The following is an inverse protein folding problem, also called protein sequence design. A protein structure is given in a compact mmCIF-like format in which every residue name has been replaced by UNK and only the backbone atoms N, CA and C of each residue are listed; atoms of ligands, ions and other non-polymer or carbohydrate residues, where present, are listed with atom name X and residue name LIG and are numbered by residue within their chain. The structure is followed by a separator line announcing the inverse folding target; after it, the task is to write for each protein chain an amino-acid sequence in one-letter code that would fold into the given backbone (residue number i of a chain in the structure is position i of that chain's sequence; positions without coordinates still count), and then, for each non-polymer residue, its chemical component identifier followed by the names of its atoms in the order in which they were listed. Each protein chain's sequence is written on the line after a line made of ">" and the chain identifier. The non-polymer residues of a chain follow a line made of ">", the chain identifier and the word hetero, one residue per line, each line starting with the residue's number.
data_IF_210988753962
#
_entry.id   IF_210988753962
#
_cell.length_a   1.000
_cell.length_b   1.000
_cell.length_c   1.000
_cell.angle_alpha   90.00
_cell.angle_beta   90.00
_cell.angle_gamma   90.00
#
_symmetry.space_group_name_H-M   'P 1'
#
loop_
_entity.id
_entity.type
_entity.pdbx_description
1 polymer ?
#
# COMPACT_ATOMS: atom_id res chain seq x y z
N UNK A 1 -7.08 -4.43 17.04
CA UNK A 1 -5.91 -4.08 16.21
C UNK A 1 -6.32 -3.69 15.19
N UNK A 2 -5.96 -2.50 14.54
CA UNK A 2 -6.31 -1.61 13.54
C UNK A 2 -5.55 -2.58 12.21
N UNK A 3 -6.68 -2.39 11.35
CA UNK A 3 -6.31 -2.99 10.24
C UNK A 3 -5.02 -2.51 8.65
N UNK A 4 -4.66 -1.10 9.16
CA UNK A 4 -3.35 -0.51 9.03
C UNK A 4 -1.97 -1.33 9.25
N UNK A 5 -2.17 -1.57 10.80
CA UNK A 5 -0.92 -2.40 11.37
C UNK A 5 -0.78 -3.62 10.81
N UNK A 6 -1.92 -4.31 10.50
CA UNK A 6 -1.80 -5.93 10.01
C UNK A 6 -1.30 -5.51 8.96
N UNK A 7 -1.78 -5.32 8.00
CA UNK A 7 -1.23 -4.68 6.33
C UNK A 7 0.06 -3.89 6.38
N UNK A 8 0.69 -3.36 7.41
CA UNK A 8 2.11 -3.30 7.32
C UNK A 8 2.84 -4.19 7.72
N UNK A 9 2.51 -5.21 8.95
CA UNK A 9 3.36 -6.12 9.16
C UNK A 9 3.06 -7.47 8.53
N UNK A 10 2.09 -7.53 7.21
CA UNK A 10 2.80 -8.73 6.01
C UNK A 10 2.90 -7.78 5.58
N UNK A 11 3.36 -6.97 5.18
CA UNK A 11 3.81 -6.43 3.57
C UNK A 11 5.82 -6.02 4.09
N UNK A 12 5.77 -5.81 5.10
CA UNK A 12 7.23 -5.83 5.76
C UNK A 12 8.09 -7.43 5.97
N UNK A 13 7.08 -8.21 6.12
CA UNK A 13 6.98 -9.51 5.93
C UNK A 13 7.40 -10.44 4.69
N UNK A 14 6.72 -10.04 3.66
CA UNK A 14 6.80 -10.32 2.46
C UNK A 14 7.71 -9.80 1.78
N UNK A 15 8.12 -8.68 1.55
CA UNK A 15 8.99 -7.70 1.03
C UNK A 15 10.12 -7.21 1.52
N UNK A 16 10.43 -7.45 2.55
CA UNK A 16 11.59 -6.56 3.30
C UNK A 16 12.14 -8.04 3.81
N UNK A 17 11.34 -9.27 3.62
CA UNK A 17 12.13 -10.99 4.15
C UNK A 17 13.57 -11.16 3.95
N UNK A 18 13.98 -10.42 2.78
CA UNK A 18 15.64 -10.57 2.22
C UNK A 18 16.66 -9.78 2.44
N UNK A 19 15.95 -8.49 2.82
CA UNK A 19 16.75 -7.44 3.36
C UNK A 19 15.77 -6.11 3.05
N UNK A 20 15.76 -4.84 3.53
CA UNK A 20 14.89 -4.27 3.33
C UNK A 20 14.56 -3.01 2.18
N UNK A 21 13.73 -3.32 1.20
CA UNK A 21 13.37 -3.20 -0.19
C UNK A 21 12.09 -2.00 0.31
N UNK A 22 11.26 -2.28 0.98
CA UNK A 22 10.29 -1.25 1.20
C UNK A 22 10.53 -0.53 2.89
N UNK A 23 10.23 0.72 2.54
CA UNK A 23 10.20 2.03 3.64
C UNK A 23 8.52 2.44 3.94
N UNK A 24 8.14 1.93 5.39
CA UNK A 24 7.19 2.12 5.54
C UNK A 24 6.77 3.36 6.11
N UNK A 25 6.76 5.12 5.89
CA UNK A 25 6.94 6.18 6.51
C UNK A 25 5.70 6.15 7.72
N UNK A 26 4.21 6.29 7.20
CA UNK A 26 3.37 6.05 8.03
C UNK A 26 2.55 5.18 7.71
N UNK A 27 1.49 4.99 8.86
CA UNK A 27 0.52 4.32 9.11
C UNK A 27 -0.94 5.04 9.63
N UNK A 28 -1.56 5.45 9.05
CA UNK A 28 -2.54 6.33 9.72
C UNK A 28 -3.66 6.01 9.69
N UNK A 29 -4.71 5.65 10.74
CA UNK A 29 -6.18 5.38 10.08
C UNK A 29 -6.93 6.44 9.47
N UNK A 30 -7.31 5.64 8.34
CA UNK A 30 -8.62 6.49 7.70
C UNK A 30 -9.59 6.97 8.39
N UNK A 31 -9.81 8.10 8.39
CA UNK A 31 -11.13 8.62 8.97
C UNK A 31 -12.23 8.65 8.26
N UNK A 32 -12.37 7.57 7.44
CA UNK A 32 -13.66 6.97 6.97
C UNK A 32 -12.97 6.09 6.00
N UNK A 33 -13.66 4.51 6.80
CA UNK A 33 -13.47 3.26 5.95
C UNK A 33 -14.68 3.30 5.05
N UNK A 34 -15.27 3.69 4.24
CA UNK A 34 -15.76 3.91 3.24
C UNK A 34 -15.58 3.47 1.66
N UNK A 35 -14.37 2.56 1.63
CA UNK A 35 -13.78 2.21 0.25
C UNK A 35 -14.06 0.85 0.36
N UNK A 36 -14.82 0.85 -0.35
CA UNK A 36 -15.23 -0.71 -1.18
C UNK A 36 -13.69 -1.79 -1.69
N UNK A 37 -13.11 -0.94 -2.06
CA UNK A 37 -11.82 -1.28 -3.18
C UNK A 37 -10.47 -0.93 -2.74
N UNK A 38 -9.94 -1.55 -1.74
CA UNK A 38 -8.19 -1.66 -2.02
C UNK A 38 -7.70 -0.41 -2.56
N UNK A 39 -6.69 0.50 -2.59
CA UNK A 39 -6.32 1.25 -3.71
C UNK A 39 -4.85 1.41 -3.27
N UNK A 40 -3.78 1.11 -4.36
CA UNK A 40 -2.59 1.34 -4.49
C UNK A 40 -2.36 2.56 -5.27
N UNK A 41 -2.01 3.52 -4.75
CA UNK A 41 -1.89 4.99 -5.59
C UNK A 41 -0.32 5.10 -5.56
N UNK A 42 0.63 5.25 -7.34
CA UNK A 42 1.97 5.39 -7.15
C UNK A 42 1.82 6.75 -7.42
N UNK A 43 3.13 7.51 -7.25
CA UNK A 43 2.72 9.11 -7.43
C UNK A 43 4.05 9.36 -8.06
N UNK A 44 5.04 8.38 -8.51
CA UNK A 44 6.20 8.64 -9.39
C UNK A 44 6.72 7.51 -10.05
N UNK A 45 7.14 8.03 -11.30
CA UNK A 45 7.87 7.33 -12.94
C UNK A 45 8.81 6.39 -12.15
N UNK A 46 9.65 6.65 -10.45
CA UNK A 46 10.92 5.62 -10.54
C UNK A 46 10.91 4.49 -10.65
N UNK A 47 11.99 3.97 -11.25
CA UNK A 47 12.12 2.18 -12.29
C UNK A 47 11.64 1.60 -10.69
N UNK A 48 10.81 0.46 -10.61
CA UNK A 48 10.81 -0.41 -10.41
C UNK A 48 9.42 0.21 -9.27
N UNK A 49 9.08 1.19 -8.75
CA UNK A 49 7.66 1.40 -8.37
C UNK A 49 6.26 0.72 -8.61
N UNK A 50 6.17 1.30 -10.17
CA UNK A 50 5.23 0.09 -10.50
C UNK A 50 4.99 -1.18 -10.25
N UNK A 51 5.81 -1.90 -10.77
CA UNK A 51 6.34 -3.31 -10.10
C UNK A 51 5.98 -3.68 -8.77
N UNK A 52 6.78 -2.73 -7.99
CA UNK A 52 6.40 -2.73 -6.11
C UNK A 52 4.83 -2.41 -6.24
N UNK A 53 4.65 -1.64 -6.69
CA UNK A 53 2.84 -1.87 -6.55
C UNK A 53 1.82 -2.59 -6.88
N UNK A 54 2.59 -3.67 -7.87
CA UNK A 54 1.68 -4.83 -8.59
C UNK A 54 2.17 -6.20 -7.63
N UNK A 55 3.63 -5.66 -6.54
CA UNK A 55 3.63 -6.98 -5.50
C UNK A 55 3.13 -6.70 -4.11
N UNK A 56 2.99 -5.61 -4.37
CA UNK A 56 1.94 -5.06 -3.03
C UNK A 56 0.70 -5.60 -3.36
N UNK A 57 0.21 -5.73 -4.77
CA UNK A 57 -1.83 -5.65 -4.88
C UNK A 57 -1.69 -7.54 -4.46
N UNK A 58 -0.28 -8.32 -5.18
CA UNK A 58 -0.24 -9.41 -5.18
C UNK A 58 -0.21 -9.95 -3.80
N UNK A 59 0.67 -9.31 -2.76
CA UNK A 59 0.49 -9.60 -1.53
C UNK A 59 -0.73 -9.43 -0.93
N UNK A 60 -1.49 -8.27 -1.01
CA UNK A 60 -2.59 -8.08 -0.56
C UNK A 60 -3.73 -9.03 -1.20
N UNK A 61 -3.70 -9.87 -2.23
CA UNK A 61 -4.80 -10.73 -3.41
C UNK A 61 -5.74 -9.49 -2.98
N UNK A 62 -5.94 -8.57 -3.09
CA UNK A 62 -6.81 -7.75 -3.68
C UNK A 62 -6.31 -5.76 -3.70
N UNK A 63 -7.42 -5.31 -4.40
CA UNK A 63 -6.68 -4.29 -4.91
C UNK A 63 -6.68 -3.33 -5.99
N UNK A 64 -6.77 -1.89 -6.17
CA UNK A 64 -6.27 -1.79 -7.53
C UNK A 64 -5.15 -0.82 -7.81
N UNK A 65 -4.10 -0.82 -8.77
CA UNK A 65 -3.16 0.12 -8.92
C UNK A 65 -3.42 1.15 -9.56
N UNK A 66 -3.49 2.39 -9.02
CA UNK A 66 -3.20 3.70 -10.61
C UNK A 66 -2.43 4.61 -10.14
N UNK A 67 -2.52 5.70 -11.21
CA UNK A 67 -1.37 6.97 -10.64
C UNK A 67 -1.62 7.75 -10.37
N UNK A 68 -0.98 8.76 -9.57
CA UNK A 68 -1.60 9.86 -9.60
C UNK A 68 -0.53 11.03 -9.25
N UNK A 69 -0.32 12.54 -9.68
CA UNK A 69 0.44 13.51 -9.21
C UNK A 69 0.09 14.33 -8.48
N UNK A 70 -0.69 14.33 -7.53
CA UNK A 70 -0.79 14.78 -6.31
C UNK A 70 -0.72 13.90 -4.96
N UNK A 71 0.19 14.54 -4.99
CA UNK A 71 1.55 13.87 -3.63
C UNK A 71 1.52 14.57 -2.23
N UNK A 72 0.32 15.09 -1.56
CA UNK A 72 0.58 15.92 -0.13
C UNK A 72 1.66 15.01 0.82
N UNK A 73 1.42 13.82 0.73
CA UNK A 73 2.32 13.54 1.87
C UNK A 73 3.70 12.74 1.34
N UNK A 74 4.00 13.29 0.12
CA UNK A 74 5.58 13.13 -0.12
C UNK A 74 6.37 11.59 -0.23
N UNK A 75 4.95 10.94 -0.67
CA UNK A 75 5.84 9.09 -0.18
C UNK A 75 5.26 8.95 -1.67
N UNK A 76 6.50 7.50 -2.17
CA UNK A 76 6.40 7.11 -3.43
C UNK A 76 4.71 5.92 -3.95
N UNK A 77 4.26 5.20 -3.11
CA UNK A 77 3.08 5.18 -2.88
C UNK A 77 2.60 5.18 -1.39
N UNK A 78 1.05 4.77 -1.96
CA UNK A 78 0.26 5.33 -0.90
C UNK A 78 -0.88 4.18 -0.86
N UNK A 79 -1.34 3.55 0.06
CA UNK A 79 -1.92 2.35 0.06
C UNK A 79 -2.94 2.63 1.19
N UNK A 80 -4.37 2.81 0.55
CA UNK A 80 -5.96 2.53 1.02
C UNK A 80 -6.58 1.45 1.00
N UNK A 81 -6.71 0.67 2.50
CA UNK A 81 -7.04 -0.68 2.64
C UNK A 81 -8.93 -0.24 2.63
N UNK A 82 -9.52 -1.00 1.93
CA UNK A 82 -10.63 -0.80 1.78
C UNK A 82 -11.33 -2.31 2.41
N UNK A 83 -12.84 -2.70 2.20
CA UNK A 83 -13.41 -3.33 3.15
C UNK A 83 -13.45 -4.62 2.06
N UNK A 84 -12.90 -4.83 0.93
CA UNK A 84 -12.44 -5.69 0.08
C UNK A 84 -11.55 -6.87 0.83
N UNK A 85 -10.66 -6.11 1.44
CA UNK A 85 -9.27 -6.42 2.18
C UNK A 85 -10.05 -7.27 3.80
N UNK A 86 -10.29 -8.92 3.36
CA UNK A 86 -11.18 -9.45 4.90
C UNK A 86 -10.08 -10.36 5.28
N UNK A 87 -8.62 -10.26 5.05
CA UNK A 87 -7.41 -11.39 5.87
C UNK A 87 -7.47 -10.12 7.08
#
# INVERSE_FOLDING_TARGET
>A
QGIALTVKDILEDNLNKDGKVIEIKETKNADSFNYNVTKIITYTDKTGIKDMAEKIKTVLGVGAVSSSSSNPDNVDITVIVGSDYTK
#
